data_IF_816704594449
#
_entry.id   IF_816704594449
#
_cell.length_a   1.000
_cell.length_b   1.000
_cell.length_c   1.000
_cell.angle_alpha   90.00
_cell.angle_beta   90.00
_cell.angle_gamma   90.00
#
_symmetry.space_group_name_H-M   'P 1'
#
loop_
_entity.id
_entity.type
_entity.pdbx_description
1 polymer ?
#
# COMPACT_ATOMS: atom_id res chain seq x y z
N UNK A 1 -22.01 5.92 -14.39
CA UNK A 1 -21.19 6.46 -13.29
C UNK A 1 -20.18 5.62 -13.27
N UNK A 2 -18.77 5.95 -12.96
CA UNK A 2 -17.87 5.25 -12.33
C UNK A 2 -17.44 5.34 -10.89
N UNK A 3 -17.58 4.52 -10.06
CA UNK A 3 -17.00 5.03 -8.89
C UNK A 3 -16.00 4.51 -8.79
N UNK A 4 -15.30 5.51 -7.83
CA UNK A 4 -13.85 5.86 -7.46
C UNK A 4 -13.77 4.65 -6.25
N UNK A 5 -12.83 3.33 -6.08
CA UNK A 5 -12.80 2.69 -4.79
C UNK A 5 -12.62 3.73 -3.61
N UNK A 6 -12.77 3.27 -2.77
CA UNK A 6 -12.61 4.01 -1.57
C UNK A 6 -11.03 3.69 -0.13
N UNK A 7 -10.84 5.17 0.32
CA UNK A 7 -9.31 4.18 0.72
C UNK A 7 -9.31 3.53 1.44
N UNK A 8 -10.14 2.67 2.34
CA UNK A 8 -9.87 1.59 2.63
C UNK A 8 -9.27 0.35 1.88
N UNK A 9 -10.39 0.36 1.08
CA UNK A 9 -9.98 -0.88 0.22
C UNK A 9 -8.79 -0.91 -0.64
N UNK A 10 -8.29 -0.02 -1.04
CA UNK A 10 -6.98 0.24 -1.20
C UNK A 10 -6.15 -0.31 -0.43
N UNK A 11 -6.15 0.74 0.51
CA UNK A 11 -5.29 -0.04 1.85
C UNK A 11 -4.91 -1.07 2.10
N UNK A 12 -6.42 -2.10 2.29
CA UNK A 12 -6.65 -3.62 2.75
C UNK A 12 -6.03 -4.71 1.54
N UNK A 13 -5.99 -3.70 0.29
CA UNK A 13 -5.17 -4.60 -0.78
C UNK A 13 -3.80 -4.38 -0.76
N UNK A 14 -3.03 -2.99 -0.46
CA UNK A 14 -1.97 -2.89 -0.22
C UNK A 14 -1.41 -3.89 0.95
N UNK A 15 -2.06 -3.83 1.96
CA UNK A 15 -1.93 -3.97 3.07
C UNK A 15 -1.48 -5.97 2.75
N UNK A 16 -2.59 -6.79 2.17
CA UNK A 16 -2.39 -8.03 1.63
C UNK A 16 -1.45 -8.34 0.48
N UNK A 17 -1.01 -7.40 0.19
CA UNK A 17 0.12 -7.11 -0.56
C UNK A 17 1.72 -7.21 0.13
N UNK A 18 1.82 -5.89 1.34
CA UNK A 18 2.91 -6.09 1.89
C UNK A 18 2.93 -7.75 2.40
N UNK A 19 1.76 -8.10 2.91
CA UNK A 19 1.90 -9.96 3.75
C UNK A 19 2.47 -11.34 2.94
N UNK A 20 1.66 -10.73 1.72
CA UNK A 20 1.89 -11.65 0.55
C UNK A 20 3.17 -11.62 -0.03
N UNK A 21 3.77 -10.48 -0.09
CA UNK A 21 5.79 -10.47 -0.19
C UNK A 21 6.47 -10.52 0.68
N UNK A 22 5.68 -10.47 2.45
CA UNK A 22 6.63 -10.26 3.59
C UNK A 22 7.99 -11.29 3.78
N UNK A 23 9.12 -11.46 4.21
CA UNK A 23 10.09 -11.79 4.10
C UNK A 23 10.25 -12.69 2.42
N UNK A 24 9.98 -12.23 1.40
CA UNK A 24 10.56 -12.57 0.01
C UNK A 24 10.51 -11.60 -0.59
N UNK A 25 10.48 -10.10 -0.51
CA UNK A 25 10.72 -8.84 -1.19
C UNK A 25 10.37 -7.71 -0.39
N UNK A 26 11.32 -6.78 -0.72
CA UNK A 26 11.11 -5.50 0.19
C UNK A 26 10.28 -4.31 -1.05
N UNK A 27 8.51 -3.83 -0.34
CA UNK A 27 8.04 -3.11 -1.94
C UNK A 27 8.33 -1.69 -1.12
N UNK A 28 8.48 -0.96 -2.07
CA UNK A 28 8.86 0.46 -2.47
C UNK A 28 6.87 1.17 -2.37
N UNK A 29 7.04 2.22 -1.77
CA UNK A 29 5.45 2.68 -2.00
C UNK A 29 4.97 2.95 -3.36
N UNK A 30 5.97 2.90 -4.43
CA UNK A 30 5.90 3.13 -6.01
C UNK A 30 5.15 1.83 -6.70
N UNK A 31 5.96 0.53 -5.29
CA UNK A 31 5.49 -0.53 -6.44
C UNK A 31 3.46 -0.79 -5.86
N UNK A 32 3.51 -0.41 -4.61
CA UNK A 32 2.24 -0.84 -4.11
C UNK A 32 0.54 0.28 -4.75
N UNK A 33 1.71 1.36 -5.35
CA UNK A 33 0.86 2.43 -6.44
C UNK A 33 0.92 2.23 -7.57
N UNK A 34 1.56 1.40 -8.01
CA UNK A 34 1.34 0.64 -9.45
C UNK A 34 0.52 -0.40 -9.52
N UNK A 35 0.89 -1.20 -8.69
CA UNK A 35 0.14 -2.53 -8.54
C UNK A 35 -1.64 -1.87 -8.22
N UNK A 36 -1.88 -1.04 -7.35
CA UNK A 36 -3.38 -0.78 -7.22
C UNK A 36 -3.91 -0.16 -8.15
N UNK A 37 -3.38 0.77 -9.11
CA UNK A 37 -3.86 1.55 -10.24
C UNK A 37 -3.65 0.41 -11.35
N UNK A 38 -3.07 -0.68 -11.16
CA UNK A 38 -3.73 -2.08 -12.48
C UNK A 38 -4.83 -2.51 -12.16
N UNK A 39 -4.59 -3.04 -10.73
CA UNK A 39 -6.03 -3.89 -10.48
C UNK A 39 -7.46 -3.15 -10.34
N UNK A 40 -7.61 -2.05 -9.79
CA UNK A 40 -8.67 -0.87 -9.39
C UNK A 40 -8.92 -0.32 -10.51
N UNK A 41 -7.89 -0.26 -11.65
CA UNK A 41 -7.91 0.85 -12.50
C UNK A 41 -7.87 2.34 -12.37
N UNK A 42 -6.86 3.38 -13.52
CA UNK A 42 -6.73 4.95 -13.19
C UNK A 42 -8.46 5.46 -13.26
N UNK A 43 -9.37 4.81 -13.74
CA UNK A 43 -10.56 6.13 -13.19
C UNK A 43 -10.98 5.68 -11.64
N UNK A 44 -10.96 4.61 -10.71
CA UNK A 44 -10.90 4.27 -9.66
C UNK A 44 -10.21 4.40 -8.85
N UNK A 45 -9.00 4.61 -9.36
CA UNK A 45 -7.65 4.37 -7.95
C UNK A 45 -6.82 5.08 -8.90
N UNK A 46 -6.08 6.90 -8.14
CA UNK A 46 -5.34 7.46 -8.41
C UNK A 46 -4.30 7.50 -7.73
N UNK A 47 -3.30 8.37 -7.92
CA UNK A 47 -1.90 8.91 -7.24
C UNK A 47 -2.44 9.14 -5.66
N UNK A 48 -3.50 9.94 -5.87
CA UNK A 48 -3.75 10.49 -4.32
C UNK A 48 -4.33 9.77 -3.70
N UNK A 49 -5.62 9.07 -3.96
CA UNK A 49 -5.97 8.16 -2.94
C UNK A 49 -5.21 6.71 -2.99
N UNK A 50 -4.05 6.63 -3.19
CA UNK A 50 -2.67 5.53 -3.48
C UNK A 50 -2.33 5.97 -1.89
N UNK A 51 -1.45 7.42 -1.58
CA UNK A 51 -0.63 8.34 -1.17
C UNK A 51 -1.89 8.29 0.29
N UNK A 52 -2.93 8.49 0.27
CA UNK A 52 -4.19 8.49 2.06
C UNK A 52 -3.93 7.02 2.13
N UNK A 53 -3.78 5.67 0.59
CA UNK A 53 -4.13 4.29 1.61
C UNK A 53 -2.70 4.11 2.31
N UNK A 54 -1.62 4.46 1.58
CA UNK A 54 -0.29 4.46 2.36
C UNK A 54 0.07 5.14 3.87
N UNK A 55 -0.76 6.39 3.81
CA UNK A 55 -0.91 6.86 5.21
C UNK A 55 -1.19 6.03 6.16
N UNK A 56 -3.04 5.95 5.81
CA UNK A 56 -4.03 4.90 6.35
C UNK A 56 -2.93 3.71 7.45
N UNK A 57 -2.38 2.94 6.37
CA UNK A 57 -1.21 1.65 7.25
C UNK A 57 -0.83 2.12 7.90
N UNK A 58 0.31 2.98 7.82
CA UNK A 58 0.90 3.73 8.65
C UNK A 58 0.87 4.11 10.12
N UNK A 59 -0.43 5.22 9.74
CA UNK A 59 -0.96 6.08 10.70
C UNK A 59 -1.75 4.62 11.80
N UNK A 60 -2.89 3.82 11.25
CA UNK A 60 -3.25 2.40 12.10
C UNK A 60 -2.22 1.28 12.54
N UNK A 61 -0.79 1.94 12.30
CA UNK A 61 0.07 0.95 12.91
C UNK A 61 0.10 -0.73 11.99
N UNK A 62 -0.53 -0.54 10.94
CA UNK A 62 -0.48 -1.78 10.32
C UNK A 62 0.44 -2.10 9.59
N UNK A 63 1.22 -1.34 9.23
CA UNK A 63 2.54 -0.88 8.14
C UNK A 63 3.19 -0.18 8.88
N UNK A 64 4.83 -0.61 8.73
CA UNK A 64 5.81 0.94 9.39
C UNK A 64 6.84 0.94 7.48
N UNK A 65 7.41 2.11 7.56
CA UNK A 65 8.52 2.35 6.60
C UNK A 65 10.05 1.62 7.54
N UNK A 66 10.47 1.31 6.71
CA UNK A 66 11.83 0.50 6.97
C UNK A 66 12.58 1.44 5.89
N UNK A 67 13.90 2.21 6.74
CA UNK A 67 14.78 3.03 5.52
C UNK A 67 16.13 2.21 5.16
N UNK A 68 16.23 1.11 5.77
CA UNK A 68 17.63 -0.18 5.80
C UNK A 68 17.85 -0.65 3.24
N UNK A 69 18.35 0.45 3.46
CA UNK A 69 18.92 0.19 1.64
C UNK A 69 17.50 0.69 0.75
N UNK A 70 17.11 1.54 1.25
CA UNK A 70 15.94 2.54 0.63
C UNK A 70 14.89 2.78 1.36
N UNK A 71 13.68 3.13 0.81
CA UNK A 71 12.56 3.44 1.62
C UNK A 71 11.38 2.43 1.17
N UNK A 72 11.22 1.10 1.96
CA UNK A 72 9.75 -0.24 2.10
C UNK A 72 9.46 0.39 2.72
N UNK A 73 7.59 -0.32 2.47
CA UNK A 73 6.53 -0.51 3.73
C UNK A 73 6.77 -2.13 3.92
N UNK A 74 6.42 -2.04 5.01
CA UNK A 74 6.81 -3.65 5.59
C UNK A 74 5.90 -3.92 6.86
N UNK A 75 5.58 -5.17 7.26
CA UNK A 75 4.89 -5.02 8.53
C UNK A 75 5.69 -4.75 9.82
N UNK A 76 5.22 -4.15 10.85
CA UNK A 76 6.00 -3.86 11.84
C UNK A 76 6.17 -5.36 12.43
N UNK A 77 7.40 -4.59 13.22
CA UNK A 77 8.22 -5.60 13.93
C UNK A 77 7.73 -6.74 15.20
N UNK A 78 7.64 -7.61 15.10
CA UNK A 78 6.95 -8.05 16.21
C UNK A 78 7.41 -7.99 17.69
N UNK A 79 6.48 -7.74 18.71
CA UNK A 79 6.89 -7.52 20.17
C UNK A 79 7.30 -8.36 20.92
#
# INVERSE_FOLDING_TARGET
MINMATMEEVAEAMFKMVQDYHGKKNLKALDLRKAMIEKFGEDQCDKKLCKLAIRELIDSGKCTYSYVGGSYIVLPPES
#
